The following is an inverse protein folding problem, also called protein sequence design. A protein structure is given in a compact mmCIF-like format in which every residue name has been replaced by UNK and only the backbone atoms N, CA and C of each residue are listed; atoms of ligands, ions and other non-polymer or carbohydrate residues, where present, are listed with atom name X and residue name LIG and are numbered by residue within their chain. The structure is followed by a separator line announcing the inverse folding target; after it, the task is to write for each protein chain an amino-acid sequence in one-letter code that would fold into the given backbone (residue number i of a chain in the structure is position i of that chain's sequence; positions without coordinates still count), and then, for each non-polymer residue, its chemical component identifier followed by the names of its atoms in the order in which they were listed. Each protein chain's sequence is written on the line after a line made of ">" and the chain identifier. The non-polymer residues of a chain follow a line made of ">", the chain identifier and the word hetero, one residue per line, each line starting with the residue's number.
data_IF_575915101467
#
_entry.id   IF_575915101467
#
_cell.length_a   1.000
_cell.length_b   1.000
_cell.length_c   1.000
_cell.angle_alpha   90.00
_cell.angle_beta   90.00
_cell.angle_gamma   90.00
#
_symmetry.space_group_name_H-M   'P 1'
#
loop_
_entity.id
_entity.type
_entity.pdbx_description
1 polymer ?
#
# COMPACT_ATOMS: atom_id res chain seq x y z
N UNK A 1 32.19 2.35 -3.72
CA UNK A 1 32.04 2.42 -4.99
C UNK A 1 31.30 3.12 -5.74
N UNK A 2 31.98 4.27 -6.55
CA UNK A 2 31.12 5.59 -6.92
C UNK A 2 30.68 5.36 -8.47
N UNK A 3 29.75 5.22 -8.77
CA UNK A 3 29.35 5.50 -9.79
C UNK A 3 28.88 7.04 -10.48
N UNK A 4 29.84 7.02 -11.56
CA UNK A 4 29.67 8.64 -12.14
C UNK A 4 28.91 8.43 -13.39
N UNK A 5 27.45 8.87 -13.57
CA UNK A 5 26.58 9.03 -14.11
C UNK A 5 26.83 10.72 -15.07
N UNK A 6 28.04 10.96 -15.32
CA UNK A 6 28.41 11.97 -15.89
C UNK A 6 28.31 11.22 -17.91
N UNK A 7 27.45 11.89 -18.34
CA UNK A 7 28.04 11.86 -20.27
C UNK A 7 26.24 11.88 -20.88
N UNK A 8 25.53 12.62 -20.16
CA UNK A 8 24.08 12.58 -21.25
C UNK A 8 23.67 14.24 -21.75
N UNK A 9 24.31 15.01 -20.98
CA UNK A 9 24.73 16.42 -21.42
C UNK A 9 25.52 17.16 -22.18
N UNK A 10 25.62 16.22 -23.24
CA UNK A 10 26.95 16.49 -24.60
C UNK A 10 26.15 17.03 -25.92
N UNK A 11 25.06 16.20 -26.38
CA UNK A 11 24.98 16.33 -27.51
C UNK A 11 23.52 17.48 -27.97
N UNK A 12 22.62 18.02 -27.34
CA UNK A 12 22.37 19.37 -27.80
C UNK A 12 22.14 20.00 -28.07
N UNK A 13 23.61 21.24 -28.63
CA UNK A 13 23.65 22.05 -29.33
C UNK A 13 22.66 22.71 -29.78
N UNK A 14 21.53 22.65 -29.59
CA UNK A 14 20.29 23.80 -30.19
C UNK A 14 19.18 23.95 -29.10
N UNK A 15 18.98 25.04 -28.43
CA UNK A 15 17.87 25.56 -27.73
C UNK A 15 18.13 25.84 -26.45
N UNK A 16 19.38 26.57 -26.00
CA UNK A 16 19.61 27.43 -24.60
C UNK A 16 19.25 28.74 -25.42
N UNK A 17 17.63 29.05 -25.71
CA UNK A 17 17.43 30.46 -25.47
C UNK A 17 16.16 30.72 -24.67
N UNK A 18 16.08 31.27 -23.71
CA UNK A 18 14.51 31.78 -22.92
C UNK A 18 14.31 31.36 -21.67
N UNK A 19 15.13 30.79 -21.08
CA UNK A 19 14.88 30.89 -19.40
C UNK A 19 15.33 32.12 -18.71
N UNK A 20 15.69 33.25 -19.66
CA UNK A 20 15.68 34.17 -18.96
C UNK A 20 14.81 35.48 -18.94
N UNK A 21 13.65 35.10 -19.27
CA UNK A 21 12.40 36.39 -19.35
C UNK A 21 11.31 35.44 -18.44
N UNK A 22 10.95 35.33 -17.07
CA UNK A 22 10.04 35.82 -16.28
C UNK A 22 10.33 35.80 -14.98
N UNK A 23 11.17 36.67 -14.69
CA UNK A 23 11.62 37.35 -13.10
C UNK A 23 10.50 37.51 -12.44
N UNK A 24 9.84 36.75 -11.57
CA UNK A 24 9.39 37.00 -10.51
C UNK A 24 8.73 36.01 -9.59
N UNK A 25 8.81 34.68 -9.78
CA UNK A 25 8.52 33.31 -8.60
C UNK A 25 9.52 32.52 -8.43
N UNK A 26 11.04 32.91 -8.50
CA UNK A 26 11.96 31.61 -8.56
C UNK A 26 12.87 31.99 -6.89
N UNK A 27 12.13 33.24 -6.10
CA UNK A 27 13.19 33.47 -5.22
C UNK A 27 12.85 32.44 -3.79
N UNK A 28 12.55 31.21 -3.91
CA UNK A 28 11.72 30.47 -3.07
C UNK A 28 12.75 29.34 -2.78
N UNK A 29 13.91 29.22 -3.92
CA UNK A 29 14.58 27.70 -3.94
C UNK A 29 15.93 27.64 -2.84
N UNK A 30 16.08 28.49 -2.72
CA UNK A 30 17.63 29.10 -2.11
C UNK A 30 16.93 29.41 -0.20
N UNK A 31 16.51 28.65 0.23
CA UNK A 31 16.44 28.14 1.27
C UNK A 31 17.29 26.88 2.02
N UNK A 32 18.52 26.59 2.40
CA UNK A 32 19.15 25.92 3.18
C UNK A 32 18.59 24.48 3.49
N UNK A 33 19.19 23.60 2.99
CA UNK A 33 18.64 22.09 2.96
C UNK A 33 19.39 21.86 4.11
N UNK A 34 19.28 21.67 5.56
CA UNK A 34 19.89 20.63 6.19
C UNK A 34 20.01 19.23 5.82
N UNK A 35 21.08 18.98 5.64
CA UNK A 35 21.49 17.41 5.31
C UNK A 35 20.66 16.63 6.49
N UNK A 36 19.88 15.57 5.60
CA UNK A 36 19.86 14.80 6.40
C UNK A 36 20.37 13.44 5.81
N UNK A 37 21.02 12.52 6.50
CA UNK A 37 22.50 11.75 5.65
C UNK A 37 21.54 10.58 5.10
N UNK A 38 19.89 10.06 4.53
CA UNK A 38 20.00 9.14 4.07
C UNK A 38 19.35 9.08 2.54
N UNK A 39 18.77 10.33 1.85
CA UNK A 39 18.84 10.44 0.40
C UNK A 39 18.96 11.97 0.10
N UNK A 40 19.74 11.72 -1.09
CA UNK A 40 19.74 13.02 -2.04
C UNK A 40 18.48 12.55 -3.22
N UNK A 41 17.71 12.84 -2.86
CA UNK A 41 16.29 13.06 -4.27
C UNK A 41 16.93 14.66 -4.80
N UNK A 42 17.85 14.18 -5.79
CA UNK A 42 17.68 16.19 -6.66
C UNK A 42 16.04 15.38 -8.02
N UNK A 43 15.70 16.55 -6.81
CA UNK A 43 14.09 16.73 -7.58
C UNK A 43 14.48 17.82 -8.95
N UNK A 44 14.95 17.45 -9.79
CA UNK A 44 15.44 18.40 -11.10
C UNK A 44 13.87 19.28 -11.52
N UNK A 45 13.58 20.01 -10.77
CA UNK A 45 12.85 21.07 -11.08
C UNK A 45 12.55 22.20 -12.51
N UNK A 46 13.69 20.95 -13.51
CA UNK A 46 12.89 21.98 -15.33
C UNK A 46 11.50 20.52 -15.30
N UNK A 47 10.74 21.56 -15.18
CA UNK A 47 9.39 20.77 -16.03
C UNK A 47 9.92 20.68 -17.72
N UNK A 48 10.10 19.03 -17.79
CA UNK A 48 10.13 19.22 -19.50
C UNK A 48 8.59 19.07 -19.91
N UNK A 49 8.71 19.98 -20.69
CA UNK A 49 6.83 20.13 -21.51
C UNK A 49 6.47 19.64 -22.08
N UNK A 50 6.88 17.92 -21.21
CA UNK A 50 5.96 17.24 -21.89
C UNK A 50 4.73 16.52 -20.79
N UNK A 51 4.40 17.67 -20.08
CA UNK A 51 3.14 17.23 -19.56
C UNK A 51 3.08 16.20 -18.93
N UNK A 52 3.68 15.25 -18.46
CA UNK A 52 3.29 14.45 -16.99
C UNK A 52 2.80 15.46 -16.09
N UNK A 53 1.16 15.01 -15.95
CA UNK A 53 0.85 15.50 -14.51
C UNK A 53 1.39 14.12 -13.90
N UNK A 54 2.03 14.08 -12.78
CA UNK A 54 2.07 13.77 -11.20
C UNK A 54 1.07 13.31 -10.58
N UNK A 55 0.44 12.17 -11.07
CA UNK A 55 -0.49 11.90 -10.27
C UNK A 55 -0.54 11.76 -8.71
N UNK A 56 -1.17 12.20 -7.60
CA UNK A 56 -0.95 12.54 -6.49
C UNK A 56 -1.09 10.91 -6.16
N UNK A 57 0.03 10.88 -4.90
CA UNK A 57 0.58 9.34 -4.53
C UNK A 57 -0.60 9.57 -3.36
N UNK A 58 -1.12 7.73 -3.84
CA UNK A 58 -2.05 7.06 -2.87
C UNK A 58 -1.02 5.84 -2.49
N UNK A 59 -1.10 6.14 -1.28
CA UNK A 59 -0.85 5.10 -0.24
C UNK A 59 -1.47 4.91 1.11
N UNK A 60 -1.96 3.68 1.79
CA UNK A 60 -2.27 3.95 3.18
C UNK A 60 -1.47 2.56 3.58
N UNK A 61 -1.72 2.53 5.12
CA UNK A 61 -1.44 1.38 6.22
C UNK A 61 -2.47 1.42 7.24
N UNK A 62 -3.38 0.61 7.65
CA UNK A 62 -4.06 0.08 8.68
C UNK A 62 -3.85 -0.91 9.20
N UNK A 63 -3.92 -1.09 10.76
CA UNK A 63 -3.39 -2.08 11.94
C UNK A 63 -4.71 -2.50 12.48
N UNK A 64 -5.02 -3.82 12.88
CA UNK A 64 -5.97 -3.48 13.64
C UNK A 64 -5.87 -3.63 15.47
N UNK A 65 -6.54 -3.51 16.05
CA UNK A 65 -6.35 -2.71 17.09
C UNK A 65 -7.38 -3.73 18.47
N UNK A 66 -8.13 -4.43 17.82
CA UNK A 66 -8.73 -5.57 18.95
C UNK A 66 -8.52 -6.90 17.96
N UNK A 67 -8.92 -8.20 19.22
CA UNK A 67 -8.74 -9.11 18.55
C UNK A 67 -10.41 -9.47 18.28
N UNK A 68 -10.15 -9.90 17.11
CA UNK A 68 -11.62 -10.87 15.83
C UNK A 68 -12.26 -12.00 16.32
N UNK A 69 -12.95 -12.52 16.80
CA UNK A 69 -13.17 -13.89 17.01
C UNK A 69 -13.27 -14.37 15.13
N UNK A 70 -12.92 -15.38 15.41
CA UNK A 70 -13.10 -16.33 13.86
C UNK A 70 -13.79 -17.61 13.85
N UNK A 71 -15.48 -17.42 13.71
CA UNK A 71 -15.90 -19.13 13.58
C UNK A 71 -15.40 -20.23 12.78
N UNK A 72 -15.06 -20.82 12.66
CA UNK A 72 -15.08 -22.48 11.97
C UNK A 72 -16.07 -21.98 10.61
N UNK A 73 -14.94 -22.43 9.98
CA UNK A 73 -15.71 -22.52 7.99
C UNK A 73 -16.32 -20.85 7.84
N UNK A 74 -16.42 -20.09 8.87
CA UNK A 74 -16.89 -18.97 8.20
C UNK A 74 -16.12 -17.73 7.76
N UNK A 75 -16.45 -16.99 6.65
CA UNK A 75 -15.59 -15.70 6.44
C UNK A 75 -16.04 -14.20 6.93
N UNK A 76 -14.98 -13.74 7.59
CA UNK A 76 -15.22 -12.66 8.51
C UNK A 76 -14.61 -11.83 8.06
N UNK A 77 -15.32 -10.57 7.92
CA UNK A 77 -14.09 -9.25 7.31
C UNK A 77 -13.16 -8.82 8.21
N UNK A 78 -12.45 -8.80 8.16
CA UNK A 78 -11.46 -8.02 9.27
C UNK A 78 -11.15 -6.72 9.30
N UNK A 79 -11.20 -6.50 10.68
CA UNK A 79 -11.27 -5.00 10.71
C UNK A 79 -9.45 -4.22 11.29
N UNK A 80 -9.40 -3.27 10.97
CA UNK A 80 -8.39 -2.42 11.15
C UNK A 80 -8.38 -1.22 10.92
N UNK A 81 -8.28 -0.57 12.47
CA UNK A 81 -8.97 0.60 12.88
C UNK A 81 -8.32 1.50 13.31
N UNK A 82 -7.17 0.99 13.40
CA UNK A 82 -5.73 2.39 13.58
C UNK A 82 -5.16 2.07 12.32
N UNK A 83 -5.52 3.81 11.62
CA UNK A 83 -4.61 3.83 10.73
C UNK A 83 -3.61 4.64 10.59
N UNK A 84 -2.34 4.20 10.37
CA UNK A 84 -0.43 4.63 10.64
C UNK A 84 -0.68 6.37 9.81
N UNK A 85 -0.64 6.08 8.05
CA UNK A 85 -1.20 6.68 7.18
C UNK A 85 -2.55 6.80 6.26
N UNK A 86 -2.56 7.69 5.47
CA UNK A 86 -2.87 7.63 4.27
C UNK A 86 -2.95 8.93 3.65
N UNK A 87 -2.18 8.55 1.84
CA UNK A 87 -1.68 9.90 1.23
C UNK A 87 -2.53 10.53 1.07
N UNK A 88 -3.74 9.91 0.80
CA UNK A 88 -4.69 10.36 -0.45
C UNK A 88 -6.32 10.50 0.43
N UNK A 89 -6.44 10.13 1.73
CA UNK A 89 -7.84 10.15 2.08
C UNK A 89 -8.69 9.26 1.61
N UNK A 90 -8.30 7.53 1.26
CA UNK A 90 -8.94 6.91 0.66
C UNK A 90 -8.79 5.78 1.38
N UNK A 91 -8.75 5.39 2.69
CA UNK A 91 -9.42 4.35 3.84
C UNK A 91 -10.00 5.13 4.93
N UNK A 92 -10.82 3.97 4.76
CA UNK A 92 -12.07 4.48 5.86
C UNK A 92 -11.47 3.69 6.98
N UNK A 93 -10.85 3.87 8.19
CA UNK A 93 -10.76 3.01 9.81
C UNK A 93 -12.13 2.69 10.07
N UNK A 94 -13.13 3.28 10.45
CA UNK A 94 -14.38 3.13 11.22
C UNK A 94 -15.08 1.57 10.28
N UNK A 95 -14.54 1.41 8.86
CA UNK A 95 -15.26 0.56 7.84
C UNK A 95 -13.94 -0.52 7.62
N UNK A 96 -13.26 -0.21 7.34
CA UNK A 96 -12.08 -1.03 7.09
C UNK A 96 -12.20 -1.06 5.71
N UNK A 97 -12.61 -0.07 5.11
CA UNK A 97 -12.59 0.00 3.88
C UNK A 97 -11.54 1.10 2.73
N UNK A 98 -10.49 0.64 1.92
CA UNK A 98 -9.99 1.23 0.79
C UNK A 98 -11.14 1.24 -0.04
N UNK A 99 -10.78 2.92 -0.89
CA UNK A 99 -11.86 3.23 -1.93
C UNK A 99 -10.79 4.41 -3.15
N UNK A 100 -9.87 3.55 -3.90
CA UNK A 100 -9.49 4.18 -4.46
C UNK A 100 -9.75 5.58 -5.29
N UNK A 101 -9.24 6.68 -5.55
CA UNK A 101 -9.90 7.90 -5.89
C UNK A 101 -10.19 8.10 -7.48
N UNK A 102 -8.53 6.99 -7.67
CA UNK A 102 -7.85 7.71 -9.06
C UNK A 102 -7.80 6.01 -9.68
N UNK A 103 -8.27 5.74 -10.84
CA UNK A 103 -7.92 4.56 -11.53
C UNK A 103 -6.36 4.10 -11.76
N UNK A 104 -5.53 2.99 -11.44
CA UNK A 104 -4.33 2.76 -11.55
C UNK A 104 -4.38 1.37 -11.14
N UNK A 105 -2.73 1.10 -11.33
CA UNK A 105 -2.40 -0.16 -10.83
C UNK A 105 -1.83 -0.01 -9.15
N UNK A 106 -2.04 -1.31 -8.26
CA UNK A 106 -1.58 -0.66 -7.30
C UNK A 106 -1.40 -1.92 -6.32
N UNK A 107 -1.07 -2.21 -5.74
CA UNK A 107 -0.28 -3.03 -4.98
C UNK A 107 -1.28 -3.78 -3.64
N UNK A 108 -1.55 -4.42 -3.09
CA UNK A 108 -2.64 -4.71 -2.81
C UNK A 108 -2.28 -5.39 -1.17
N UNK A 109 -2.44 -5.55 0.07
CA UNK A 109 -1.69 -6.67 0.80
C UNK A 109 -2.75 -6.56 2.22
N UNK A 110 -3.18 -7.62 2.32
CA UNK A 110 -4.01 -7.93 3.82
C UNK A 110 -3.36 -9.08 4.16
N UNK A 111 -2.78 -8.61 6.32
CA UNK A 111 -1.98 -9.60 6.64
C UNK A 111 -3.05 -9.75 7.68
N UNK A 112 -3.41 -11.22 8.34
CA UNK A 112 -3.63 -11.63 9.77
C UNK A 112 -2.81 -12.52 10.26
N UNK A 113 -2.86 -12.09 11.25
CA UNK A 113 -2.24 -13.14 12.85
C UNK A 113 -3.03 -14.18 13.47
N UNK A 114 -3.21 -15.15 13.33
CA UNK A 114 -4.49 -16.31 13.54
C UNK A 114 -3.81 -16.93 14.73
N UNK A 115 -4.80 -17.24 15.83
CA UNK A 115 -4.55 -18.01 16.87
C UNK A 115 -5.85 -19.31 16.80
N UNK A 116 -5.67 -20.38 16.23
CA UNK A 116 -6.46 -21.69 16.75
C UNK A 116 -7.07 -21.54 18.45
N UNK A 117 -8.54 -21.69 18.57
CA UNK A 117 -8.75 -22.01 20.15
C UNK A 117 -8.05 -23.69 20.81
N UNK A 118 -8.24 -24.33 19.77
CA UNK A 118 -7.42 -25.73 20.31
C UNK A 118 -5.88 -25.71 19.26
N UNK A 119 -5.26 -25.56 20.39
CA UNK A 119 -3.53 -25.86 19.52
C UNK A 119 -3.30 -27.08 19.12
N UNK A 120 -3.84 -28.08 19.47
CA UNK A 120 -3.62 -29.20 19.33
C UNK A 120 -3.93 -29.82 17.77
N UNK A 121 -4.73 -29.48 17.39
CA UNK A 121 -5.39 -29.19 15.82
C UNK A 121 -4.49 -28.56 14.60
N UNK A 122 -4.69 -29.69 13.31
CA UNK A 122 -4.34 -29.31 12.01
C UNK A 122 -5.48 -28.40 12.14
N UNK A 123 -5.04 -27.09 11.08
CA UNK A 123 -5.96 -26.29 10.38
C UNK A 123 -5.25 -25.89 8.94
N UNK A 124 -6.58 -25.18 8.14
CA UNK A 124 -6.44 -24.28 7.41
C UNK A 124 -6.87 -22.56 8.15
N UNK A 125 -5.87 -21.53 7.92
CA UNK A 125 -6.15 -20.28 7.73
C UNK A 125 -6.37 -19.97 6.01
N UNK A 126 -7.51 -19.06 5.94
CA UNK A 126 -6.81 -18.17 4.60
C UNK A 126 -7.51 -16.99 4.57
N UNK A 127 -6.79 -15.86 4.02
CA UNK A 127 -7.11 -14.62 4.04
C UNK A 127 -7.36 -14.30 2.17
N UNK A 128 -8.30 -12.78 2.39
CA UNK A 128 -8.46 -12.68 1.10
C UNK A 128 -9.03 -11.02 0.71
N UNK A 129 -8.52 -10.86 -0.46
CA UNK A 129 -8.67 -9.87 -0.93
C UNK A 129 -9.83 -9.30 -1.94
N UNK A 130 -11.26 -8.47 -0.82
CA UNK A 130 -12.35 -8.48 -2.23
C UNK A 130 -12.38 -7.29 -2.95
N UNK A 131 -12.99 -7.29 -3.94
CA UNK A 131 -12.75 -5.85 -4.36
C UNK A 131 -14.82 -5.93 -4.89
N UNK A 132 -15.30 -5.01 -4.82
CA UNK A 132 -16.93 -5.05 -4.85
C UNK A 132 -17.52 -6.09 -4.63
N UNK A 133 -17.76 -6.55 -3.29
CA UNK A 133 -18.01 -8.08 -3.09
C UNK A 133 -17.56 -9.15 -3.59
N UNK A 134 -16.85 -9.22 -4.93
CA UNK A 134 -16.40 -10.17 -5.53
C UNK A 134 -15.37 -10.64 -4.97
N UNK A 135 -15.62 -12.09 -4.42
CA UNK A 135 -14.94 -13.11 -3.52
C UNK A 135 -13.55 -13.75 -4.06
N UNK A 136 -12.31 -13.48 -4.02
CA UNK A 136 -11.54 -13.94 -4.60
C UNK A 136 -10.67 -13.34 -5.25
N UNK A 137 -10.34 -11.89 -5.36
CA UNK A 137 -9.46 -11.01 -6.28
C UNK A 137 -8.29 -11.87 -6.29
N UNK A 138 -8.02 -12.00 -4.89
CA UNK A 138 -6.75 -12.53 -4.63
C UNK A 138 -6.72 -13.59 -3.06
N UNK A 139 -6.12 -14.28 -2.94
CA UNK A 139 -6.24 -15.55 -1.78
C UNK A 139 -5.14 -15.92 -1.57
N UNK A 140 -4.76 -16.17 -0.13
CA UNK A 140 -3.76 -17.08 0.32
C UNK A 140 -4.55 -17.92 1.39
N UNK A 141 -4.12 -19.07 1.14
CA UNK A 141 -4.41 -20.75 2.14
C UNK A 141 -3.04 -20.96 2.46
N UNK A 142 -2.82 -21.28 3.79
CA UNK A 142 -1.80 -21.56 4.94
C UNK A 142 -2.31 -22.74 5.55
N UNK A 143 -1.39 -23.95 5.35
CA UNK A 143 -1.82 -24.70 6.76
C UNK A 143 -0.61 -25.25 7.42
N UNK A 144 -1.16 -25.11 8.95
CA UNK A 144 -0.81 -25.33 9.77
C UNK A 144 -0.77 -26.59 10.59
N UNK A 145 0.19 -27.09 11.41
CA UNK A 145 0.25 -28.57 12.40
C UNK A 145 0.00 -27.60 13.58
N UNK A 146 -0.29 -28.26 14.89
CA UNK A 146 -0.27 -28.01 16.14
C UNK A 146 0.76 -27.30 16.49
N UNK A 147 0.67 -26.01 17.15
CA UNK A 147 1.85 -24.79 17.19
C UNK A 147 0.59 -23.97 18.24
N UNK A 148 1.79 -23.75 19.31
CA UNK A 148 1.31 -22.33 20.45
C UNK A 148 1.72 -21.09 20.33
N UNK A 149 1.27 -20.55 19.37
CA UNK A 149 1.52 -19.44 18.68
C UNK A 149 0.94 -18.55 17.56
N UNK A 150 0.61 -17.14 17.41
CA UNK A 150 0.11 -17.06 16.24
C UNK A 150 1.05 -17.10 14.89
N UNK A 151 -0.19 -17.95 14.10
CA UNK A 151 0.10 -18.05 12.63
C UNK A 151 0.28 -16.91 11.41
N UNK A 152 0.76 -16.04 11.05
CA UNK A 152 0.99 -15.26 9.94
C UNK A 152 0.37 -15.67 8.31
N UNK A 153 -0.71 -15.13 8.18
CA UNK A 153 -1.18 -15.27 6.91
C UNK A 153 -1.43 -14.23 6.41
N UNK A 154 -0.43 -14.35 4.88
CA UNK A 154 -0.53 -13.07 4.19
C UNK A 154 -0.60 -13.27 2.47
N UNK A 155 -2.01 -12.45 2.29
CA UNK A 155 -2.30 -11.88 0.59
C UNK A 155 -2.07 -10.73 0.23
N UNK A 156 -1.02 -10.39 -0.86
CA UNK A 156 -0.59 -9.55 -1.64
C UNK A 156 -0.83 -9.86 -3.06
N UNK A 157 -1.28 -8.58 -3.95
CA UNK A 157 -1.62 -9.08 -5.46
C UNK A 157 -1.17 -7.70 -6.00
N UNK A 158 -1.10 -7.70 -7.16
CA UNK A 158 -0.87 -6.08 -8.04
C UNK A 158 -2.45 -6.14 -8.76
N UNK A 159 -3.26 -5.50 -8.77
CA UNK A 159 -4.13 -5.19 -8.91
C UNK A 159 -4.77 -3.80 -9.66
N UNK A 160 -5.74 -3.73 -11.32
CA UNK A 160 -5.62 -2.83 -11.32
C UNK A 160 -7.38 -2.18 -10.69
N UNK A 161 -7.44 -1.44 -10.08
CA UNK A 161 -8.69 -0.81 -9.84
C UNK A 161 -8.78 0.58 -10.39
N UNK A 162 -10.39 0.92 -10.50
CA UNK A 162 -11.10 2.00 -10.64
C UNK A 162 -11.48 2.79 -9.24
N UNK A 163 -11.61 4.54 -10.23
CA UNK A 163 -12.07 5.03 -8.94
C UNK A 163 -13.32 4.40 -8.35
N UNK A 164 -13.76 4.53 -6.79
CA UNK A 164 -14.58 4.01 -6.38
C UNK A 164 -14.69 2.93 -5.83
N UNK A 165 -14.21 1.51 -6.68
CA UNK A 165 -13.93 0.29 -6.58
C UNK A 165 -13.33 0.37 -4.44
N UNK A 166 -14.61 -0.66 -4.09
CA UNK A 166 -14.56 -0.60 -2.39
C UNK A 166 -13.35 -1.92 -2.95
N UNK A 167 -12.29 -2.34 -1.62
CA UNK A 167 -11.55 -2.96 -1.25
C UNK A 167 -11.13 -3.62 -0.13
N UNK A 168 -12.02 -4.52 0.68
CA UNK A 168 -11.84 -5.40 1.78
C UNK A 168 -10.85 -6.69 2.25
N UNK A 169 -10.38 -6.72 3.36
CA UNK A 169 -9.96 -8.10 3.65
C UNK A 169 -10.84 -9.30 4.51
N UNK A 170 -11.16 -10.04 4.13
CA UNK A 170 -11.79 -11.33 4.68
C UNK A 170 -10.86 -12.29 5.37
N UNK A 171 -11.17 -13.17 5.96
CA UNK A 171 -10.24 -14.18 6.62
C UNK A 171 -11.76 -15.40 7.15
N UNK A 172 -10.83 -16.82 6.73
CA UNK A 172 -11.47 -17.89 6.99
C UNK A 172 -10.38 -18.82 7.88
N UNK A 173 -11.13 -19.36 8.63
CA UNK A 173 -10.16 -20.91 9.49
C UNK A 173 -10.79 -21.96 9.49
N UNK A 174 -10.69 -23.04 8.90
CA UNK A 174 -11.14 -24.87 9.20
C UNK A 174 -11.14 -24.80 10.74
N UNK A 175 -11.07 -24.05 11.42
CA UNK A 175 -11.08 -24.33 12.89
C UNK A 175 -11.57 -22.76 13.44
N UNK A 176 -12.61 -22.86 14.58
CA UNK A 176 -12.34 -21.61 15.74
C UNK A 176 -11.39 -21.56 16.38
N UNK A 177 -11.14 -19.71 16.20
CA UNK A 177 -10.05 -19.08 16.68
C UNK A 177 -9.94 -17.68 16.97
N UNK A 178 -8.70 -16.84 16.93
CA UNK A 178 -8.64 -15.49 16.55
C UNK A 178 -7.75 -14.93 16.22
N UNK A 179 -8.06 -13.73 14.92
CA UNK A 179 -7.15 -13.03 14.77
C UNK A 179 -7.06 -12.06 15.83
N UNK A 180 -5.44 -11.99 15.99
CA UNK A 180 -4.92 -11.27 17.10
C UNK A 180 -4.57 -10.39 16.06
N UNK A 181 -4.71 -9.20 17.38
CA UNK A 181 -4.51 -7.68 17.30
C UNK A 181 -2.94 -7.52 17.70
N UNK A 182 -2.00 -8.16 17.92
CA UNK A 182 -0.33 -8.21 17.80
C UNK A 182 0.13 -7.03 17.15
N UNK A 183 0.94 -6.65 17.57
CA UNK A 183 1.75 -4.91 16.52
C UNK A 183 2.06 -5.75 15.29
N UNK A 184 1.79 -4.72 13.97
CA UNK A 184 2.29 -5.31 13.13
C UNK A 184 1.50 -6.42 11.91
N UNK A 185 1.16 -7.47 13.08
CA UNK A 185 0.86 -8.74 12.78
C UNK A 185 -0.39 -8.64 11.49
N UNK A 186 -1.57 -8.38 11.86
CA UNK A 186 -2.22 -7.93 11.31
C UNK A 186 -2.54 -6.81 10.72
N UNK A 187 -2.58 -6.42 9.42
CA UNK A 187 -2.70 -5.12 9.05
C UNK A 187 -2.85 -5.15 7.59
N UNK A 188 -3.83 -4.29 6.80
CA UNK A 188 -3.87 -3.80 5.58
C UNK A 188 -3.65 -2.23 4.73
N UNK A 189 -2.29 -2.96 3.48
CA UNK A 189 -1.88 -1.65 3.04
C UNK A 189 -2.48 -1.62 1.58
N UNK A 190 -2.24 -0.73 0.72
CA UNK A 190 -2.12 -0.26 -0.51
C UNK A 190 -1.35 0.62 -0.85
N UNK A 191 -0.45 0.39 -1.97
CA UNK A 191 0.10 1.40 -3.05
C UNK A 191 -0.22 1.61 -4.45
N UNK A 192 -0.63 2.84 -4.91
CA UNK A 192 -0.59 2.73 -6.33
C UNK A 192 0.70 2.88 -6.92
N UNK A 193 0.86 2.10 -7.86
CA UNK A 193 2.17 2.28 -9.18
C UNK A 193 2.20 3.71 -10.09
N UNK A 194 3.43 4.61 -10.11
CA UNK A 194 3.52 5.52 -11.06
C UNK A 194 2.98 4.95 -12.12
N UNK A 195 2.02 5.59 -13.01
CA UNK A 195 1.33 5.52 -14.13
C UNK A 195 0.99 6.56 -15.07
N UNK A 196 1.56 6.36 -16.50
CA UNK A 196 1.12 7.47 -16.83
C UNK A 196 -0.74 7.43 -17.46
N UNK A 197 -1.04 8.88 -17.09
CA UNK A 197 -2.56 9.10 -17.18
C UNK A 197 -2.72 8.77 -18.56
N UNK A 198 -3.55 7.74 -19.14
CA UNK A 198 -4.04 7.61 -20.48
C UNK A 198 -5.59 8.22 -20.67
#
# INVERSE_FOLDING_TARGET
>A
MSYYYDDYCKDSKKKYHDCHKSSKSYDKCDKKHEEKPWFNVKVNCCSDDNGYNLVRASAFRAVSTVNLNLPANTFVKVLFQNEQFDLANEYNPATSIFIPKTRGVYSVIGTIAFIPNNLNVNYRARVEIRVNGNPAIAIDNDFFGPINFANVVAVSSIIQLNAGDIVEVFAQSSVAGVISNVENSTHFEAARFPSPQV
#
